data_IF_773162443206
#
_entry.id   IF_773162443206
#
_cell.length_a   1.000
_cell.length_b   1.000
_cell.length_c   1.000
_cell.angle_alpha   90.00
_cell.angle_beta   90.00
_cell.angle_gamma   90.00
#
_symmetry.space_group_name_H-M   'P 1'
#
loop_
_entity.id
_entity.type
_entity.pdbx_description
1 polymer ?
#
# COMPACT_ATOMS: atom_id res chain seq x y z
N UNK A 1 -12.01 -38.68 7.33
CA UNK A 1 -13.04 -37.14 7.72
C UNK A 1 -13.05 -35.79 7.26
N UNK A 2 -11.22 -35.60 7.32
CA UNK A 2 -11.05 -34.19 6.53
C UNK A 2 -10.25 -34.16 5.55
N UNK A 3 -10.06 -35.49 4.61
CA UNK A 3 -9.93 -35.48 3.24
C UNK A 3 -8.47 -34.76 3.03
N UNK A 4 -7.47 -34.60 3.84
CA UNK A 4 -6.44 -34.28 4.26
C UNK A 4 -5.03 -34.88 4.02
N UNK A 5 -3.94 -34.72 4.05
CA UNK A 5 -2.45 -35.09 4.28
C UNK A 5 -2.70 -36.25 3.21
N UNK A 6 -1.15 -37.22 3.71
CA UNK A 6 -0.55 -38.07 2.63
C UNK A 6 -1.29 -39.58 2.62
N UNK A 7 -2.74 -39.46 3.29
CA UNK A 7 -3.64 -40.50 3.03
C UNK A 7 -5.32 -39.80 2.61
N UNK A 8 -4.90 -39.00 1.94
CA UNK A 8 -6.43 -38.01 1.69
C UNK A 8 -6.80 -39.27 0.46
N UNK A 9 -6.56 -39.81 -0.19
CA UNK A 9 -6.58 -40.79 -1.56
C UNK A 9 -7.89 -42.19 -0.65
N UNK A 10 -9.40 -41.94 -0.99
CA UNK A 10 -10.16 -42.27 -0.48
C UNK A 10 -9.78 -43.97 -0.34
N UNK A 11 -8.95 -44.96 -1.64
CA UNK A 11 -8.58 -46.00 -1.61
C UNK A 11 -7.27 -46.10 -0.72
N UNK A 12 -6.24 -45.49 -0.81
CA UNK A 12 -5.32 -45.62 0.49
C UNK A 12 -5.58 -45.40 2.12
N UNK A 13 -6.41 -44.56 1.84
CA UNK A 13 -7.34 -44.40 3.20
C UNK A 13 -8.20 -45.24 3.73
N UNK A 14 -9.06 -46.19 2.94
CA UNK A 14 -9.83 -47.04 3.12
C UNK A 14 -8.64 -48.83 3.44
N UNK A 15 -7.64 -48.79 2.60
CA UNK A 15 -7.11 -49.61 2.91
C UNK A 15 -5.78 -50.02 4.60
N UNK A 16 -5.62 -48.64 4.69
CA UNK A 16 -4.57 -48.78 5.46
C UNK A 16 -4.73 -48.06 6.91
N UNK A 17 -6.45 -47.04 6.90
CA UNK A 17 -6.76 -46.81 8.07
C UNK A 17 -8.15 -47.88 9.09
N UNK A 18 -7.59 -49.00 8.89
CA UNK A 18 -8.57 -50.14 9.48
C UNK A 18 -8.86 -49.97 11.30
N UNK A 19 -7.55 -49.72 11.68
CA UNK A 19 -7.59 -49.67 13.23
C UNK A 19 -8.73 -48.89 13.92
N UNK A 20 -9.50 -47.92 13.37
CA UNK A 20 -10.13 -47.38 14.26
C UNK A 20 -11.22 -46.12 13.37
N UNK A 21 -12.30 -46.24 13.69
CA UNK A 21 -13.30 -45.37 12.49
C UNK A 21 -13.37 -43.87 13.70
N UNK A 22 -12.73 -42.60 13.16
CA UNK A 22 -13.58 -41.47 14.14
C UNK A 22 -14.47 -40.88 14.09
N UNK A 23 -14.90 -40.94 15.38
CA UNK A 23 -16.46 -40.09 16.04
C UNK A 23 -16.15 -38.60 15.95
N UNK A 24 -17.13 -38.15 15.04
CA UNK A 24 -16.97 -36.80 14.48
C UNK A 24 -17.63 -35.90 16.07
N UNK A 25 -17.22 -35.22 16.93
CA UNK A 25 -17.76 -34.34 17.81
C UNK A 25 -17.56 -32.57 17.14
N UNK A 26 -18.58 -31.77 18.30
CA UNK A 26 -18.43 -30.67 17.71
C UNK A 26 -17.34 -29.89 18.65
N UNK A 27 -17.30 -30.02 19.68
CA UNK A 27 -16.30 -29.85 20.30
C UNK A 27 -15.02 -30.80 20.92
N UNK A 28 -13.90 -30.63 21.28
CA UNK A 28 -13.09 -31.81 21.57
C UNK A 28 -12.44 -31.39 22.99
N UNK A 29 -13.56 -31.99 24.23
CA UNK A 29 -13.18 -32.44 25.24
C UNK A 29 -12.38 -33.64 25.76
N UNK A 30 -11.12 -33.33 26.34
CA UNK A 30 -10.52 -34.54 27.32
C UNK A 30 -11.17 -34.43 28.48
N UNK A 31 -11.70 -35.87 28.72
CA UNK A 31 -12.22 -36.14 30.52
C UNK A 31 -10.56 -36.57 30.96
N UNK A 32 -10.27 -35.87 32.06
CA UNK A 32 -9.34 -36.33 32.84
C UNK A 32 -9.13 -37.57 33.61
N UNK A 33 -10.70 -38.17 33.73
CA UNK A 33 -11.31 -39.00 34.54
C UNK A 33 -11.36 -40.32 34.02
N UNK A 34 -11.14 -40.66 32.43
CA UNK A 34 -11.34 -41.35 32.03
C UNK A 34 -10.20 -41.80 30.79
N UNK A 35 -8.74 -41.28 31.77
CA UNK A 35 -7.52 -41.10 31.06
C UNK A 35 -7.75 -40.86 29.07
N UNK A 36 -8.51 -40.06 28.91
CA UNK A 36 -7.90 -39.45 27.61
C UNK A 36 -7.37 -38.61 27.48
N UNK A 37 -6.60 -38.86 26.25
CA UNK A 37 -5.27 -37.92 25.38
C UNK A 37 -5.83 -36.98 24.10
N UNK A 38 -6.10 -35.29 24.45
CA UNK A 38 -5.98 -34.53 23.58
C UNK A 38 -4.83 -34.36 23.41
N UNK A 39 -4.90 -34.36 22.05
CA UNK A 39 -3.99 -33.73 20.64
C UNK A 39 -4.63 -32.95 19.78
N UNK A 40 -3.32 -31.57 19.49
CA UNK A 40 -3.95 -30.86 18.50
C UNK A 40 -2.56 -30.55 17.12
N UNK A 41 -2.89 -31.27 16.24
CA UNK A 41 -2.01 -30.32 15.09
C UNK A 41 -2.05 -29.44 14.02
N UNK A 42 -1.42 -28.94 13.03
CA UNK A 42 -1.77 -28.12 12.31
C UNK A 42 -1.48 -28.81 11.02
N UNK A 43 -1.96 -28.75 9.90
CA UNK A 43 -2.64 -29.30 8.54
C UNK A 43 -1.86 -28.45 7.61
N UNK A 44 -1.77 -29.07 6.39
CA UNK A 44 -1.45 -27.92 4.97
C UNK A 44 -2.12 -26.98 5.03
N UNK A 45 -2.81 -27.27 5.42
CA UNK A 45 -3.60 -25.85 4.93
C UNK A 45 -3.54 -24.53 6.33
N UNK A 46 -2.74 -25.27 7.52
CA UNK A 46 -2.60 -24.10 8.25
C UNK A 46 -3.71 -24.06 9.69
N UNK A 47 -4.28 -25.09 9.22
CA UNK A 47 -5.83 -25.28 10.10
C UNK A 47 -5.49 -26.25 11.08
N UNK A 48 -5.83 -26.03 12.64
CA UNK A 48 -5.87 -26.72 13.45
C UNK A 48 -6.99 -27.83 13.89
N UNK A 49 -6.31 -29.30 14.07
CA UNK A 49 -7.53 -30.27 13.89
C UNK A 49 -6.89 -31.01 15.47
N UNK A 50 -8.24 -31.43 15.84
CA UNK A 50 -8.03 -31.52 17.44
C UNK A 50 -8.72 -33.20 17.62
N UNK A 51 -8.10 -33.99 18.37
CA UNK A 51 -8.77 -35.17 18.58
C UNK A 51 -7.94 -35.56 19.65
N UNK A 52 -8.90 -36.23 20.73
CA UNK A 52 -9.01 -37.33 22.06
C UNK A 52 -8.80 -38.44 21.18
N UNK A 53 -8.25 -39.15 22.00
CA UNK A 53 -8.11 -40.97 21.59
C UNK A 53 -7.90 -41.41 23.45
N UNK A 54 -8.76 -42.49 23.31
CA UNK A 54 -8.93 -43.39 24.51
C UNK A 54 -9.43 -45.29 24.36
N UNK A 55 -8.59 -46.15 25.04
CA UNK A 55 -9.17 -47.45 24.98
C UNK A 55 -10.33 -47.26 25.67
N UNK A 56 -11.31 -48.10 25.36
CA UNK A 56 -12.43 -48.45 26.08
C UNK A 56 -11.90 -50.00 27.10
N UNK A 57 -13.03 -50.31 27.39
CA UNK A 57 -12.87 -51.22 28.79
C UNK A 57 -12.25 -52.53 28.34
N UNK A 58 -12.79 -52.47 26.62
CA UNK A 58 -12.19 -54.21 25.83
C UNK A 58 -10.72 -53.43 25.14
N UNK A 59 -10.68 -52.74 25.21
CA UNK A 59 -9.14 -52.28 25.19
C UNK A 59 -9.07 -51.54 23.64
N UNK A 60 -9.91 -51.77 23.20
CA UNK A 60 -10.10 -51.37 22.11
C UNK A 60 -9.65 -49.72 21.85
N UNK A 61 -8.74 -49.16 20.94
CA UNK A 61 -8.79 -47.61 20.13
C UNK A 61 -10.25 -47.32 19.81
N UNK A 62 -10.27 -46.11 20.42
CA UNK A 62 -11.59 -44.92 20.33
C UNK A 62 -10.98 -43.51 19.93
N UNK A 63 -11.26 -43.02 18.97
CA UNK A 63 -10.97 -41.65 18.42
C UNK A 63 -11.76 -40.50 18.25
N UNK A 64 -11.84 -39.71 18.64
CA UNK A 64 -13.30 -38.31 18.77
C UNK A 64 -11.92 -37.49 18.09
N UNK A 65 -12.94 -36.95 16.95
CA UNK A 65 -12.40 -36.24 15.93
C UNK A 65 -13.18 -34.46 16.11
N UNK A 66 -12.96 -33.56 15.81
CA UNK A 66 -13.74 -32.50 16.11
C UNK A 66 -14.30 -32.59 14.24
N UNK A 67 -15.58 -31.96 14.21
CA UNK A 67 -16.58 -32.44 12.80
C UNK A 67 -15.55 -31.20 12.11
N UNK A 68 -15.76 -29.85 12.69
CA UNK A 68 -14.97 -28.55 11.60
C UNK A 68 -13.15 -28.67 12.38
N UNK A 69 -12.51 -28.35 11.29
CA UNK A 69 -11.46 -28.00 11.50
C UNK A 69 -11.16 -26.45 11.66
N UNK A 70 -10.45 -26.20 12.86
CA UNK A 70 -10.23 -24.41 13.42
C UNK A 70 -9.10 -24.23 12.04
N UNK A 71 -9.45 -23.24 11.01
CA UNK A 71 -9.17 -22.50 10.26
C UNK A 71 -8.94 -21.23 10.92
N UNK A 72 -7.64 -20.62 10.63
CA UNK A 72 -7.60 -18.77 10.89
C UNK A 72 -8.51 -18.67 9.43
N UNK A 73 -8.73 -17.40 9.53
CA UNK A 73 -9.32 -16.39 9.04
C UNK A 73 -8.34 -16.25 7.87
N UNK A 74 -7.91 -16.23 6.35
CA UNK A 74 -7.35 -16.13 5.57
C UNK A 74 -7.50 -14.56 5.25
N UNK A 75 -6.79 -13.46 5.80
CA UNK A 75 -6.54 -12.14 5.34
C UNK A 75 -5.94 -11.89 3.96
N UNK A 76 -7.26 -11.19 3.22
CA UNK A 76 -6.83 -10.91 1.99
C UNK A 76 -5.58 -9.48 1.70
N UNK A 77 -4.83 -10.14 2.39
CA UNK A 77 -2.96 -8.96 2.45
C UNK A 77 -3.08 -7.96 0.74
N UNK A 78 -3.27 -8.29 -0.35
CA UNK A 78 -2.97 -7.45 -1.28
C UNK A 78 -3.78 -6.25 -1.15
N UNK A 79 -5.10 -6.33 -0.78
CA UNK A 79 -5.97 -5.34 -0.61
C UNK A 79 -5.39 -4.27 0.40
N UNK A 80 -5.23 -4.67 1.35
CA UNK A 80 -4.79 -3.79 2.28
C UNK A 80 -3.83 -2.86 1.94
N UNK A 81 -2.44 -3.35 1.31
CA UNK A 81 -1.06 -3.27 1.42
C UNK A 81 -2.04 -1.96 0.03
N UNK A 82 -2.58 -2.22 -0.82
CA UNK A 82 -3.01 -1.21 -2.14
C UNK A 82 -3.94 0.10 -1.77
N UNK A 83 -4.63 -0.37 -0.79
CA UNK A 83 -5.40 1.05 0.39
C UNK A 83 -4.01 1.83 0.93
N UNK A 84 -2.98 1.24 1.48
CA UNK A 84 -1.77 2.01 1.91
C UNK A 84 -1.59 2.84 1.17
N UNK A 85 -1.13 2.16 -0.04
CA UNK A 85 -0.11 2.52 -1.03
C UNK A 85 -1.12 3.97 -1.31
N UNK A 86 -2.18 3.97 -1.86
CA UNK A 86 -3.42 4.58 -2.42
C UNK A 86 -3.14 5.85 -1.61
N UNK A 87 -3.38 5.48 -0.30
CA UNK A 87 -3.75 6.43 1.24
C UNK A 87 -2.51 7.72 1.10
N UNK A 88 -1.14 6.88 1.11
CA UNK A 88 -0.18 7.54 1.34
C UNK A 88 0.49 8.70 0.00
N UNK A 89 0.02 8.25 -1.39
CA UNK A 89 0.24 8.74 -2.50
C UNK A 89 -0.51 10.29 -2.52
N UNK A 90 -2.19 9.87 -2.37
CA UNK A 90 -3.01 10.59 -2.33
C UNK A 90 -3.03 12.04 -1.31
N UNK A 91 -2.49 11.76 -0.25
CA UNK A 91 -1.89 12.67 0.75
C UNK A 91 -0.26 13.26 0.16
N UNK A 92 0.30 12.72 -0.51
CA UNK A 92 1.95 13.34 -1.12
C UNK A 92 1.40 14.17 -2.35
N UNK A 93 0.11 13.53 -2.80
CA UNK A 93 -0.09 15.14 -3.83
C UNK A 93 -1.23 16.31 -3.22
N UNK A 94 -2.07 15.95 -2.41
CA UNK A 94 -2.53 16.32 -1.76
C UNK A 94 -1.31 18.11 -1.19
N UNK A 95 -0.49 17.88 -0.33
CA UNK A 95 1.06 18.39 0.04
C UNK A 95 1.84 19.21 -1.38
N UNK A 96 1.66 18.86 -2.13
CA UNK A 96 2.33 19.17 -3.38
C UNK A 96 1.61 20.14 -4.18
N UNK A 97 0.21 19.80 -4.34
CA UNK A 97 -0.62 20.80 -4.98
C UNK A 97 -0.56 22.14 -3.85
N UNK A 98 -0.94 21.50 -2.37
CA UNK A 98 -1.09 23.06 -2.02
C UNK A 98 0.59 23.97 -1.96
N UNK A 99 1.70 23.39 -2.10
CA UNK A 99 2.85 23.69 -2.11
C UNK A 99 2.74 24.45 -3.40
N UNK A 100 2.24 24.11 -4.47
CA UNK A 100 2.30 24.65 -6.06
C UNK A 100 1.42 25.63 -5.69
N UNK A 101 0.27 25.60 -4.87
CA UNK A 101 -0.32 26.78 -5.23
C UNK A 101 0.19 27.76 -4.25
N UNK A 102 0.87 27.69 -3.32
CA UNK A 102 1.10 28.45 -2.63
C UNK A 102 2.41 29.31 -3.08
N UNK A 103 3.15 28.57 -4.14
CA UNK A 103 4.70 28.89 -4.79
C UNK A 103 3.93 29.94 -5.98
N UNK A 104 2.63 29.41 -6.29
CA UNK A 104 2.38 30.05 -7.59
C UNK A 104 1.72 31.50 -7.20
N UNK A 105 1.68 31.99 -6.10
CA UNK A 105 0.72 33.21 -5.57
C UNK A 105 2.03 33.71 -4.90
N UNK A 106 2.82 33.28 -4.50
CA UNK A 106 3.92 34.00 -4.24
C UNK A 106 4.41 34.40 -5.23
N UNK A 107 5.07 33.74 -6.51
CA UNK A 107 5.96 34.17 -7.59
C UNK A 107 4.81 35.60 -8.81
N UNK A 108 3.82 35.09 -8.21
CA UNK A 108 2.90 36.21 -9.19
C UNK A 108 3.19 37.12 -8.53
N UNK A 109 2.83 37.22 -7.04
CA UNK A 109 3.28 38.79 -6.02
C UNK A 109 4.76 39.73 -6.52
N UNK A 110 6.04 38.63 -6.67
CA UNK A 110 6.76 39.01 -6.84
C UNK A 110 6.77 39.55 -8.35
N UNK A 111 6.15 38.80 -8.94
CA UNK A 111 6.42 39.53 -10.47
C UNK A 111 5.65 40.83 -10.79
N UNK A 112 4.45 40.66 -10.44
CA UNK A 112 3.94 42.07 -10.65
C UNK A 112 4.55 43.15 -9.71
N UNK A 113 4.83 42.77 -8.98
CA UNK A 113 6.02 44.15 -8.32
C UNK A 113 7.21 44.51 -8.81
N UNK A 114 7.76 43.39 -9.56
CA UNK A 114 8.99 43.90 -11.07
C UNK A 114 8.50 44.50 -11.83
N UNK A 115 7.80 43.94 -12.59
CA UNK A 115 6.91 44.61 -13.49
C UNK A 115 6.53 46.24 -13.04
N UNK A 116 6.28 46.27 -12.25
CA UNK A 116 5.79 47.90 -11.61
C UNK A 116 7.22 48.80 -10.99
N UNK A 117 8.03 48.16 -10.89
CA UNK A 117 9.37 48.55 -10.35
C UNK A 117 10.00 48.63 -11.71
N UNK A 118 9.90 48.14 -12.40
CA UNK A 118 10.50 48.08 -14.43
C UNK A 118 10.03 49.18 -14.89
N UNK A 119 8.54 49.50 -15.12
CA UNK A 119 8.07 50.45 -15.39
C UNK A 119 8.17 52.11 -14.83
N UNK A 120 8.54 52.27 -13.97
CA UNK A 120 8.53 53.19 -12.79
C UNK A 120 10.54 53.20 -13.80
N UNK A 121 11.09 52.36 -13.84
CA UNK A 121 12.60 52.38 -13.31
C UNK A 121 12.75 52.73 -15.52
N UNK A 122 12.08 53.32 -15.74
CA UNK A 122 11.94 54.13 -17.27
C UNK A 122 12.84 55.47 -17.04
N UNK A 123 14.41 55.79 -16.87
CA UNK A 123 15.24 56.34 -17.08
C UNK A 123 14.67 57.49 -17.98
N UNK A 124 14.49 58.58 -17.04
CA UNK A 124 14.11 60.12 -18.05
C UNK A 124 15.35 59.91 -18.70
N UNK A 125 15.03 59.45 -20.44
CA UNK A 125 15.52 59.65 -21.54
C UNK A 125 15.09 61.37 -22.12
N UNK A 126 14.58 62.06 -21.31
CA UNK A 126 14.62 63.57 -21.67
C UNK A 126 16.12 63.86 -21.78
N UNK A 127 16.72 64.27 -22.48
CA UNK A 127 18.18 64.63 -22.69
C UNK A 127 18.83 65.55 -21.99
N UNK A 128 19.55 64.79 -20.91
CA UNK A 128 20.19 65.76 -19.41
C UNK A 128 20.56 67.25 -20.53
N UNK A 129 20.33 68.58 -19.91
CA UNK A 129 20.30 69.64 -20.27
C UNK A 129 21.18 69.88 -20.07
N UNK A 130 22.58 69.60 -19.29
CA UNK A 130 24.46 69.68 -18.88
C UNK A 130 25.07 68.92 -20.19
N UNK A 131 24.20 67.79 -20.62
CA UNK A 131 24.97 67.14 -21.81
C UNK A 131 24.90 67.67 -23.04
N UNK A 132 26.41 67.40 -23.68
CA UNK A 132 27.03 67.79 -24.79
C UNK A 132 27.21 66.83 -25.51
N UNK A 133 26.39 66.26 -26.69
CA UNK A 133 26.85 65.68 -27.94
C UNK A 133 28.41 65.86 -28.30
N UNK A 134 29.29 64.69 -27.78
CA UNK A 134 30.84 65.10 -28.47
C UNK A 134 30.60 64.97 -30.42
N UNK A 135 29.72 64.86 -30.58
CA UNK A 135 29.86 64.66 -32.66
C UNK A 135 29.42 65.93 -33.09
N UNK A 136 30.50 66.68 -33.55
CA UNK A 136 30.11 67.88 -34.31
C UNK A 136 29.58 67.47 -35.97
N UNK A 137 27.84 67.82 -35.86
CA UNK A 137 27.51 67.64 -37.21
C UNK A 137 28.20 68.83 -38.27
N UNK A 138 28.63 68.46 -39.37
CA UNK A 138 29.38 69.51 -39.90
C UNK A 138 28.66 69.44 -41.68
N UNK A 139 27.95 70.18 -41.54
CA UNK A 139 26.71 70.02 -43.14
C UNK A 139 27.86 70.56 -44.63
N UNK A 140 27.90 69.87 -45.27
CA UNK A 140 28.59 69.97 -46.18
C UNK A 140 28.42 70.59 -46.76
N UNK A 141 29.16 71.92 -47.57
CA UNK A 141 28.08 72.83 -48.38
C UNK A 141 28.21 72.46 -49.74
N UNK A 142 28.87 71.09 -50.08
CA UNK A 142 28.55 71.14 -51.94
C UNK A 142 28.18 69.80 -51.96
N UNK A 143 26.90 69.33 -51.03
CA UNK A 143 25.93 68.58 -51.50
C UNK A 143 24.61 69.02 -51.06
N UNK A 144 23.96 70.18 -51.75
CA UNK A 144 22.79 70.73 -51.72
C UNK A 144 22.36 70.16 -53.39
N UNK A 145 21.55 69.43 -53.32
CA UNK A 145 21.42 68.12 -54.27
C UNK A 145 20.76 69.03 -55.47
N UNK A 146 21.18 69.17 -56.68
CA UNK A 146 20.32 69.34 -57.98
C UNK A 146 20.17 67.70 -58.35
N UNK A 147 18.62 67.44 -58.88
CA UNK A 147 18.52 66.72 -59.87
C UNK A 147 19.24 67.25 -61.03
#
# INVERSE_FOLDING_TARGET
MYKTGPLKDEHDCATNCTKFTPIPVKEVVANEENNEFKCAYYDEDECIFTYVYYFDNDNKLQVKAQENRECREKIFLPFIVIGVIAAVVLLGLAILLLWKLLTTIHDRREFARFEKEKMMAKWDTGENPIYKQATSTFKNPTYSGKG
#
